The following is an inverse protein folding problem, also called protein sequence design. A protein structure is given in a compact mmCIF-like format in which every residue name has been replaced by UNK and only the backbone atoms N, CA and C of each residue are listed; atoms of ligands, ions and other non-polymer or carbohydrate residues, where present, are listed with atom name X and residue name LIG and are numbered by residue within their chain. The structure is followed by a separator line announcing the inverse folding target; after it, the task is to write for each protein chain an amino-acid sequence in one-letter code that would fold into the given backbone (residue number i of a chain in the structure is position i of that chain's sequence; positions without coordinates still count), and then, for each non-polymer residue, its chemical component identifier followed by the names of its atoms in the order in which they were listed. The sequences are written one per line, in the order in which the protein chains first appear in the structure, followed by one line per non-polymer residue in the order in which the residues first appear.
data_IF_351750153554
#
_entry.id   IF_351750153554
#
_cell.length_a   1.000
_cell.length_b   1.000
_cell.length_c   1.000
_cell.angle_alpha   90.00
_cell.angle_beta   90.00
_cell.angle_gamma   90.00
#
_symmetry.space_group_name_H-M   'P 1'
#
loop_
_entity.id
_entity.type
_entity.pdbx_description
1 polymer ?
#
# COMPACT_ATOMS: atom_id res chain seq x y z
N UNK A 1 -4.86 8.39 -11.89
CA UNK A 1 -5.16 8.79 -10.07
C UNK A 1 -6.61 8.14 -9.95
N UNK A 2 -6.59 7.71 -8.65
CA UNK A 2 -8.33 7.18 -8.47
C UNK A 2 -8.72 8.44 -7.13
N UNK A 3 -10.24 8.95 -7.89
CA UNK A 3 -10.90 10.24 -7.22
C UNK A 3 -11.86 10.05 -6.55
N UNK A 4 -12.20 10.24 -5.55
CA UNK A 4 -13.04 9.66 -4.31
C UNK A 4 -13.99 10.77 -4.74
N UNK A 5 -15.57 11.03 -5.47
CA UNK A 5 -16.26 11.56 -5.32
C UNK A 5 -17.62 11.53 -4.19
N UNK A 6 -18.71 12.40 -3.87
CA UNK A 6 -19.58 12.45 -2.78
C UNK A 6 -19.04 11.38 -1.84
N UNK A 7 -18.06 11.90 -1.17
CA UNK A 7 -17.98 10.80 0.45
C UNK A 7 -17.72 11.27 1.09
N UNK A 8 -17.55 10.78 1.90
CA UNK A 8 -18.27 11.12 3.83
C UNK A 8 -17.32 10.18 4.59
N UNK A 9 -16.55 10.93 5.66
CA UNK A 9 -16.54 10.16 6.75
C UNK A 9 -17.27 9.11 7.40
N UNK A 10 -16.43 8.07 7.90
CA UNK A 10 -16.80 6.74 8.66
C UNK A 10 -15.77 7.04 10.24
N UNK A 11 -16.51 6.87 11.45
CA UNK A 11 -15.48 7.43 12.33
C UNK A 11 -16.35 6.05 12.80
N UNK A 12 -15.12 4.99 12.93
CA UNK A 12 -14.91 3.44 13.26
C UNK A 12 -14.21 3.53 14.87
N UNK A 13 -14.86 2.84 16.19
CA UNK A 13 -13.94 2.35 17.07
C UNK A 13 -13.99 0.94 17.07
N UNK A 14 -12.63 0.56 17.39
CA UNK A 14 -12.23 -0.70 17.61
C UNK A 14 -13.01 -1.35 19.03
N UNK A 15 -12.37 -3.10 18.96
CA UNK A 15 -12.82 -3.24 20.59
C UNK A 15 -11.67 -2.65 21.43
N UNK A 16 -10.83 -2.22 21.17
CA UNK A 16 -9.70 -1.52 22.14
C UNK A 16 -10.23 -0.65 22.12
N UNK A 17 -11.03 0.34 21.93
CA UNK A 17 -11.38 1.68 22.01
C UNK A 17 -10.21 2.79 20.85
N UNK A 18 -9.49 2.17 20.10
CA UNK A 18 -9.14 2.78 18.76
C UNK A 18 -10.39 3.51 18.23
N UNK A 19 -10.01 4.83 18.54
CA UNK A 19 -10.69 5.09 17.10
C UNK A 19 -9.97 5.61 15.83
N UNK A 20 -10.65 5.12 14.70
CA UNK A 20 -10.45 4.83 13.24
C UNK A 20 -11.22 5.69 11.89
N UNK A 21 -10.70 6.55 11.60
CA UNK A 21 -11.68 7.03 10.51
C UNK A 21 -11.25 6.44 9.00
N UNK A 22 -12.34 6.15 8.38
CA UNK A 22 -12.55 5.62 7.09
C UNK A 22 -13.04 6.75 6.18
N UNK A 23 -12.97 6.22 4.88
CA UNK A 23 -14.02 7.06 3.92
C UNK A 23 -14.63 6.38 2.86
N UNK A 24 -15.77 6.79 3.06
CA UNK A 24 -16.89 5.95 2.14
C UNK A 24 -17.61 7.23 0.85
N UNK A 25 -17.55 6.54 -0.76
CA UNK A 25 -18.04 7.29 -1.46
C UNK A 25 -17.60 6.97 -3.10
N UNK A 26 -17.74 7.31 -4.10
CA UNK A 26 -17.89 6.78 -5.54
C UNK A 26 -16.61 7.10 -5.83
N UNK A 27 -15.79 6.08 -6.52
CA UNK A 27 -14.38 5.94 -7.41
C UNK A 27 -14.79 6.56 -8.66
N UNK A 28 -13.96 7.34 -9.16
CA UNK A 28 -13.83 7.69 -10.53
C UNK A 28 -12.81 7.28 -11.41
N UNK A 29 -12.29 6.60 -11.72
CA UNK A 29 -10.51 6.52 -12.36
C UNK A 29 -10.18 5.96 -13.80
N UNK A 30 -8.94 5.42 -14.03
CA UNK A 30 -8.74 4.48 -15.00
C UNK A 30 -8.28 3.29 -14.71
N UNK A 31 -8.59 2.77 -12.90
CA UNK A 31 -8.42 1.54 -12.01
C UNK A 31 -9.41 0.63 -13.00
N UNK A 32 -9.27 -0.77 -14.06
CA UNK A 32 -10.22 -1.52 -14.64
C UNK A 32 -10.84 -2.00 -13.51
N UNK A 33 -10.38 -2.08 -12.11
CA UNK A 33 -10.56 -2.73 -10.79
C UNK A 33 -12.01 -2.14 -9.91
N UNK A 34 -12.13 -1.00 -10.72
CA UNK A 34 -13.56 0.70 -10.71
C UNK A 34 -14.51 0.51 -11.76
N UNK A 35 -15.48 -0.49 -12.03
CA UNK A 35 -15.80 -0.26 -13.50
C UNK A 35 -17.21 0.90 -12.87
N UNK A 36 -17.34 2.14 -13.89
CA UNK A 36 -17.92 3.23 -13.67
C UNK A 36 -19.13 3.77 -12.38
N UNK A 37 -17.72 4.45 -11.98
CA UNK A 37 -18.76 5.25 -10.30
C UNK A 37 -18.99 4.27 -9.17
N UNK A 38 -18.14 3.14 -8.94
CA UNK A 38 -17.70 1.73 -8.10
C UNK A 38 -18.06 2.93 -6.64
N UNK A 39 -19.15 2.61 -5.97
CA UNK A 39 -19.35 2.83 -4.67
C UNK A 39 -18.13 2.25 -3.51
N UNK A 40 -17.33 2.94 -2.96
CA UNK A 40 -16.43 1.81 -1.58
C UNK A 40 -16.08 2.13 -0.71
N UNK A 41 -15.86 1.49 0.28
CA UNK A 41 -15.66 1.84 2.01
C UNK A 41 -13.95 1.50 1.30
N UNK A 42 -13.15 2.85 2.29
CA UNK A 42 -11.80 2.71 2.22
C UNK A 42 -11.51 1.85 3.31
N UNK A 43 -10.41 1.13 3.69
CA UNK A 43 -9.76 1.01 5.15
C UNK A 43 -9.30 2.45 5.51
N UNK A 44 -8.97 2.10 6.89
CA UNK A 44 -8.66 3.38 7.70
C UNK A 44 -7.47 4.48 7.07
N UNK A 45 -7.76 5.43 7.28
CA UNK A 45 -6.64 7.03 6.62
C UNK A 45 -6.07 6.82 7.56
N UNK A 46 -4.49 6.93 7.06
CA UNK A 46 -3.20 6.74 7.89
C UNK A 46 -2.82 8.39 7.65
N UNK A 47 -2.97 8.86 6.79
CA UNK A 47 -2.59 10.21 5.92
C UNK A 47 -2.85 11.51 5.34
N UNK A 48 -2.69 11.97 4.91
CA UNK A 48 -3.40 12.65 3.83
C UNK A 48 -1.58 13.45 3.31
N UNK A 49 -1.98 14.05 2.08
CA UNK A 49 -1.23 15.05 1.32
C UNK A 49 -2.24 16.44 1.23
N UNK A 50 -2.12 17.74 1.12
CA UNK A 50 -2.49 19.06 0.37
C UNK A 50 -1.92 19.56 -0.73
N UNK A 51 -2.10 19.59 -1.61
CA UNK A 51 -1.78 20.43 -2.83
C UNK A 51 -2.95 21.25 -3.45
N UNK A 52 -2.06 22.66 -3.62
CA UNK A 52 -3.22 23.61 -4.64
C UNK A 52 -4.65 23.35 -3.58
N UNK A 53 -5.70 22.86 -4.55
CA UNK A 53 -7.29 22.28 -4.90
C UNK A 53 -7.54 21.15 -4.45
N UNK A 54 -6.07 20.28 -3.91
CA UNK A 54 -6.67 18.44 -3.73
C UNK A 54 -6.14 18.13 -2.50
N UNK A 55 -6.78 17.20 -2.05
CA UNK A 55 -6.33 16.41 -0.59
C UNK A 55 -6.42 14.94 -1.46
N UNK A 56 -5.09 14.12 -0.78
CA UNK A 56 -4.56 12.75 -1.51
C UNK A 56 -4.81 12.35 0.28
N UNK A 57 -5.78 11.10 0.34
CA UNK A 57 -5.81 10.49 1.73
C UNK A 57 -4.96 9.16 0.86
N UNK A 58 -4.16 8.62 2.23
CA UNK A 58 -3.30 7.33 2.38
C UNK A 58 -4.19 6.34 3.10
N UNK A 59 -4.05 5.68 2.95
CA UNK A 59 -5.35 4.25 3.81
C UNK A 59 -4.12 3.00 4.07
N UNK A 60 -4.29 2.41 5.31
CA UNK A 60 -3.52 1.22 5.76
C UNK A 60 -3.55 0.06 5.30
N UNK A 61 -4.45 -0.40 4.08
CA UNK A 61 -4.25 -1.28 2.66
C UNK A 61 -3.25 -0.50 1.73
N UNK A 62 -2.03 0.55 1.91
CA UNK A 62 -1.44 1.43 0.94
C UNK A 62 -2.28 1.92 0.10
N UNK A 63 -3.23 2.08 -0.03
CA UNK A 63 -4.23 2.75 -1.03
C UNK A 63 -4.28 4.25 -1.26
N UNK A 64 -4.27 4.75 -1.95
CA UNK A 64 -4.03 6.49 -2.00
C UNK A 64 -5.11 6.82 -3.33
N UNK A 65 -6.16 7.76 -2.51
CA UNK A 65 -7.25 8.51 -3.21
C UNK A 65 -7.34 9.73 -3.20
N UNK A 66 -7.26 10.86 -4.41
CA UNK A 66 -7.83 11.85 -4.11
C UNK A 66 -8.99 12.18 -3.75
N UNK A 67 -9.21 13.00 -3.26
CA UNK A 67 -10.95 13.29 -2.75
C UNK A 67 -11.34 14.85 -3.63
N UNK A 68 -11.71 14.30 -4.25
CA UNK A 68 -13.09 15.20 -4.95
C UNK A 68 -13.95 15.96 -4.15
N UNK A 69 -15.44 16.29 -4.65
CA UNK A 69 -16.06 16.68 -3.69
C UNK A 69 -17.09 15.91 -2.73
N UNK A 70 -16.74 16.34 -1.43
CA UNK A 70 -17.30 15.57 -0.07
C UNK A 70 -19.10 15.62 -1.01
N UNK A 71 -19.81 14.70 0.17
CA UNK A 71 -21.05 14.51 -0.45
C UNK A 71 -21.75 15.91 0.71
N UNK A 72 -23.00 16.29 -0.27
CA UNK A 72 -23.79 17.50 0.44
C UNK A 72 -23.94 18.07 1.71
N UNK A 73 -24.33 16.50 1.75
CA UNK A 73 -24.80 16.24 3.98
C UNK A 73 -23.58 16.81 4.98
N UNK A 74 -22.13 16.55 4.48
CA UNK A 74 -20.71 16.75 5.08
C UNK A 74 -20.87 17.94 5.17
N UNK A 75 -21.53 18.76 5.91
CA UNK A 75 -20.46 20.47 5.93
C UNK A 75 -19.31 19.97 6.93
N UNK A 76 -18.03 21.35 5.97
CA UNK A 76 -16.47 21.17 6.55
C UNK A 76 -16.22 19.72 6.46
N UNK A 77 -16.71 19.01 5.28
CA UNK A 77 -16.13 17.83 5.84
C UNK A 77 -14.33 17.75 5.55
N UNK A 78 -13.60 18.07 4.86
CA UNK A 78 -12.07 18.02 4.64
C UNK A 78 -11.77 18.46 5.80
N UNK A 79 -12.55 20.17 6.26
CA UNK A 79 -11.37 20.51 7.63
C UNK A 79 -11.74 19.77 9.30
N UNK A 80 -12.88 18.86 8.88
CA UNK A 80 -12.94 17.96 9.78
C UNK A 80 -12.52 16.56 9.58
N UNK A 81 -12.29 15.79 8.68
CA UNK A 81 -11.05 15.06 8.30
C UNK A 81 -10.00 15.40 8.56
N UNK A 82 -9.27 16.57 8.00
CA UNK A 82 -7.47 17.09 8.93
C UNK A 82 -7.72 17.08 10.16
N UNK A 83 -8.71 17.72 10.97
CA UNK A 83 -8.95 18.19 12.20
C UNK A 83 -8.63 16.09 13.48
N UNK A 84 -9.21 15.62 12.55
CA UNK A 84 -9.42 14.08 12.81
C UNK A 84 -7.92 13.51 12.43
N UNK A 85 -7.49 13.66 11.42
CA UNK A 85 -6.09 13.09 11.16
C UNK A 85 -4.56 13.85 11.84
N UNK A 86 -5.39 15.09 12.03
CA UNK A 86 -4.00 15.58 13.05
C UNK A 86 -4.14 15.37 14.25
N UNK A 87 -5.23 14.77 14.57
CA UNK A 87 -5.27 13.59 16.31
C UNK A 87 -4.71 12.68 16.34
N UNK A 88 -4.86 11.87 15.27
CA UNK A 88 -3.99 10.32 14.99
C UNK A 88 -2.40 10.15 15.19
N UNK A 89 -2.07 11.68 15.49
CA UNK A 89 -0.61 11.25 15.17
C UNK A 89 -0.65 11.20 13.74
N UNK A 90 0.59 12.10 13.14
CA UNK A 90 0.88 12.65 12.15
C UNK A 90 2.30 11.16 12.12
N UNK A 91 1.54 9.82 11.58
CA UNK A 91 2.97 9.22 11.05
C UNK A 91 3.37 9.18 9.72
N UNK A 92 4.79 9.86 10.16
CA UNK A 92 5.38 10.13 8.90
C UNK A 92 5.17 9.41 7.69
N UNK A 93 5.19 10.30 6.49
CA UNK A 93 4.94 9.08 5.25
C UNK A 93 6.56 7.98 5.29
N UNK A 94 5.75 6.85 4.76
CA UNK A 94 6.87 5.75 4.61
C UNK A 94 8.11 6.30 4.12
N UNK A 95 9.11 6.81 4.42
CA UNK A 95 10.49 7.34 3.94
C UNK A 95 10.82 5.78 2.54
N UNK A 96 11.21 6.31 1.76
CA UNK A 96 11.43 5.46 0.68
C UNK A 96 12.94 4.91 1.12
N UNK A 97 12.92 3.71 1.51
CA UNK A 97 13.63 2.72 2.22
C UNK A 97 14.23 2.36 0.77
N UNK A 98 15.42 2.92 0.18
CA UNK A 98 15.90 2.37 -0.96
C UNK A 98 16.65 1.27 -0.53
N UNK A 99 17.25 0.99 0.42
CA UNK A 99 17.65 -0.16 0.93
C UNK A 99 16.86 -1.75 1.09
N UNK A 100 15.97 -1.33 1.12
CA UNK A 100 14.81 -2.28 1.24
C UNK A 100 14.49 -3.05 0.16
N UNK A 101 14.17 -1.93 -1.09
CA UNK A 101 14.22 -2.00 -2.72
C UNK A 101 15.31 -3.09 -3.51
N UNK A 102 16.76 -2.69 -3.08
CA UNK A 102 18.03 -3.53 -3.40
C UNK A 102 17.93 -4.94 -2.94
N UNK A 103 17.03 -5.38 -1.69
CA UNK A 103 17.08 -6.75 -1.51
C UNK A 103 15.99 -7.66 -2.37
N UNK A 104 15.65 -7.16 -3.44
CA UNK A 104 14.55 -7.78 -4.09
C UNK A 104 15.55 -8.09 -5.60
N UNK A 105 16.19 -7.28 -5.80
CA UNK A 105 16.97 -8.15 -7.34
C UNK A 105 18.28 -8.94 -6.86
N UNK A 106 18.85 -9.28 -5.67
CA UNK A 106 20.03 -10.02 -5.39
C UNK A 106 19.39 -11.17 -5.11
N UNK A 107 18.04 -11.84 -4.98
CA UNK A 107 17.65 -13.24 -4.68
C UNK A 107 17.34 -13.80 -6.49
N UNK A 108 17.75 -12.88 -7.14
CA UNK A 108 17.52 -13.51 -8.91
C UNK A 108 18.60 -14.21 -9.30
N UNK A 109 19.96 -13.37 -8.40
CA UNK A 109 21.47 -14.14 -8.98
C UNK A 109 22.21 -15.48 -8.57
N UNK A 110 21.01 -15.47 -7.24
CA UNK A 110 21.88 -16.79 -5.94
C UNK A 110 21.36 -18.59 -7.15
N UNK A 111 20.32 -18.41 -7.36
CA UNK A 111 19.87 -19.47 -8.73
C UNK A 111 20.97 -20.22 -9.65
N UNK A 112 21.88 -19.49 -9.99
CA UNK A 112 22.62 -20.05 -11.22
C UNK A 112 24.46 -19.69 -11.13
N UNK A 113 24.34 -20.02 -9.27
CA UNK A 113 25.43 -20.75 -9.39
C UNK A 113 25.40 -21.83 -8.37
N UNK A 114 24.53 -22.54 -8.16
CA UNK A 114 24.45 -24.08 -7.07
C UNK A 114 24.62 -24.99 -8.40
N UNK A 115 24.89 -25.14 -9.26
CA UNK A 115 25.41 -26.77 -10.60
C UNK A 115 26.74 -26.82 -10.62
N UNK A 116 27.67 -26.10 -10.21
CA UNK A 116 29.50 -26.55 -10.22
C UNK A 116 29.98 -26.78 -8.92
N UNK A 117 29.57 -27.54 -8.28
CA UNK A 117 30.84 -28.58 -6.94
C UNK A 117 30.50 -30.08 -6.99
N UNK A 118 31.53 -30.69 -7.08
CA UNK A 118 31.43 -32.35 -6.69
C UNK A 118 30.74 -33.46 -7.34
N UNK A 119 31.74 -33.59 -8.90
CA UNK A 119 32.01 -35.12 -8.55
C UNK A 119 33.27 -35.82 -8.47
N UNK A 120 34.34 -36.25 -7.26
CA UNK A 120 35.65 -36.68 -7.51
C UNK A 120 35.57 -37.55 -6.43
N UNK A 121 35.41 -38.98 -6.23
CA UNK A 121 35.78 -39.78 -5.03
C UNK A 121 36.11 -41.46 -6.70
N UNK A 122 37.39 -41.21 -6.89
CA UNK A 122 38.19 -43.13 -7.12
C UNK A 122 37.87 -43.90 -5.58
N UNK A 123 38.10 -44.94 -5.82
CA UNK A 123 38.87 -45.76 -6.42
C UNK A 123 38.29 -46.84 -7.06
N UNK A 124 38.36 -48.25 -7.62
CA UNK A 124 40.23 -48.85 -7.88
C UNK A 124 40.13 -49.99 -8.57
N UNK A 125 41.24 -50.80 -8.72
CA UNK A 125 41.92 -51.64 -9.28
C UNK A 125 40.98 -52.35 -9.64
N UNK A 126 41.71 -53.05 -11.10
CA UNK A 126 42.32 -54.14 -11.63
C UNK A 126 43.32 -54.15 -12.42
N UNK A 127 44.11 -55.52 -12.98
CA UNK A 127 45.37 -55.18 -13.35
C UNK A 127 45.88 -55.98 -14.27
N UNK A 128 46.28 -55.47 -15.09
CA UNK A 128 47.52 -56.67 -15.30
C UNK A 128 47.46 -57.64 -16.89
N UNK A 129 48.03 -57.52 -18.00
CA UNK A 129 48.43 -58.94 -19.05
C UNK A 129 47.36 -59.27 -19.96
N UNK A 130 47.59 -59.34 -21.41
CA UNK A 130 49.28 -59.38 -21.99
C UNK A 130 48.90 -58.61 -23.23
#
# INVERSE_FOLDING_TARGET
MNILNNWKMLDLITRDGESLVCVEGRVYGSNPRFPASSHIRTSPVTGYSIDANSMVILTKRGSAYQLGKPDPSQTFAQQRLIRRLSGLGQIPAPGFNALETQLTDLTVQLTDLADFTSFSEHPDQTAKET
#
